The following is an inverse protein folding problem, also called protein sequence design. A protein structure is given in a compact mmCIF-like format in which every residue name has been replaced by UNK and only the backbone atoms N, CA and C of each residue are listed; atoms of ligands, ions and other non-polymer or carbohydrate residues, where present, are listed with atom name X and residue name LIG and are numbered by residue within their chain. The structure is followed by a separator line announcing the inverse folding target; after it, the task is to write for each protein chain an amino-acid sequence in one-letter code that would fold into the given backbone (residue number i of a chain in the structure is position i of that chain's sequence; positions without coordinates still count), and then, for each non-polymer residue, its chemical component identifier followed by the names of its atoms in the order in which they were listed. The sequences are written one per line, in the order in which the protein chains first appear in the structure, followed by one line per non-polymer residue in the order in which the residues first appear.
data_IF_898512378553
#
_entry.id   IF_898512378553
#
_cell.length_a   1.000
_cell.length_b   1.000
_cell.length_c   1.000
_cell.angle_alpha   90.00
_cell.angle_beta   90.00
_cell.angle_gamma   90.00
#
_symmetry.space_group_name_H-M   'P 1'
#
loop_
_entity.id
_entity.type
_entity.pdbx_description
1 polymer ?
#
# COMPACT_ATOMS: atom_id res chain seq x y z
N UNK A 1 9.47 -17.33 9.88
CA UNK A 1 8.38 -16.80 9.69
C UNK A 1 8.44 -14.99 9.48
N UNK A 2 8.17 -14.35 8.34
CA UNK A 2 8.03 -13.42 8.18
C UNK A 2 7.06 -12.36 9.00
N UNK A 3 7.30 -11.64 9.98
CA UNK A 3 6.73 -10.61 10.43
C UNK A 3 6.08 -9.34 9.31
N UNK A 4 5.00 -9.35 8.71
CA UNK A 4 4.53 -8.28 8.05
C UNK A 4 4.56 -7.04 9.42
N UNK A 5 5.64 -5.70 8.72
CA UNK A 5 5.46 -4.63 9.55
C UNK A 5 4.04 -3.39 9.12
N UNK A 6 2.85 -3.34 9.05
CA UNK A 6 2.22 -2.65 8.56
C UNK A 6 2.84 -1.15 8.98
N UNK A 7 2.86 -0.14 7.88
CA UNK A 7 3.73 0.85 7.62
C UNK A 7 2.54 2.10 7.49
N UNK A 8 1.23 1.69 6.63
CA UNK A 8 0.22 2.84 6.70
C UNK A 8 -1.00 1.97 5.89
N UNK A 9 -2.27 2.58 6.27
CA UNK A 9 -3.42 2.35 5.34
C UNK A 9 -4.45 3.19 4.65
N UNK A 10 -4.70 2.81 4.09
CA UNK A 10 -5.94 3.66 3.42
C UNK A 10 -7.22 3.07 3.08
N UNK A 11 -8.32 3.77 3.69
CA UNK A 11 -9.39 3.60 3.63
C UNK A 11 -9.97 3.64 1.99
N UNK A 12 -10.82 2.73 1.88
CA UNK A 12 -11.25 2.96 0.23
C UNK A 12 -12.77 2.74 0.27
N UNK A 13 -13.39 1.76 1.14
CA UNK A 13 -14.74 1.60 1.14
C UNK A 13 -14.81 1.42 2.81
N UNK A 14 -16.17 1.47 3.17
CA UNK A 14 -16.13 0.91 4.22
C UNK A 14 -16.20 -0.42 4.57
N UNK A 15 -15.80 -1.01 3.48
CA UNK A 15 -15.42 -2.44 3.49
C UNK A 15 -13.89 -2.99 3.43
N UNK A 16 -13.46 -2.02 2.66
CA UNK A 16 -12.20 -2.51 2.22
C UNK A 16 -11.16 -1.33 2.85
N UNK A 17 -10.05 -1.85 2.40
CA UNK A 17 -8.95 -0.72 2.94
C UNK A 17 -7.54 -0.86 2.59
N UNK A 18 -6.62 -0.12 1.63
CA UNK A 18 -5.27 -0.91 1.13
C UNK A 18 -4.25 -0.82 2.98
N UNK A 19 -3.43 -1.65 2.41
CA UNK A 19 -2.77 -1.80 3.54
C UNK A 19 -1.17 -1.75 2.94
N UNK A 20 0.00 -1.03 3.37
CA UNK A 20 0.81 -1.01 3.55
C UNK A 20 1.92 -1.38 4.12
N UNK A 21 2.79 -2.73 3.71
CA UNK A 21 3.74 -3.11 4.94
C UNK A 21 5.00 -3.56 4.17
N UNK A 22 5.51 -3.99 4.98
CA UNK A 22 7.13 -4.35 4.68
C UNK A 22 7.19 -6.12 5.19
N UNK A 23 7.76 -6.89 4.73
CA UNK A 23 7.45 -8.47 4.67
C UNK A 23 9.12 -8.97 4.73
N UNK A 24 9.47 -9.89 5.22
CA UNK A 24 10.93 -10.40 4.80
C UNK A 24 10.39 -11.80 4.72
N UNK A 25 11.02 -12.82 3.38
CA UNK A 25 10.93 -13.94 2.87
C UNK A 25 12.30 -14.57 2.46
N UNK A 26 12.46 -15.47 2.67
CA UNK A 26 14.22 -16.12 2.38
C UNK A 26 15.28 -14.87 2.38
N UNK A 27 15.14 -14.10 3.38
CA UNK A 27 16.20 -13.17 3.56
C UNK A 27 16.20 -11.80 2.92
N UNK A 28 15.15 -12.07 2.18
CA UNK A 28 14.93 -10.80 1.23
C UNK A 28 13.75 -9.92 1.77
N UNK A 29 13.97 -8.59 2.18
CA UNK A 29 12.97 -7.46 2.44
C UNK A 29 11.59 -7.13 1.03
N UNK A 30 10.57 -7.13 1.07
CA UNK A 30 9.57 -6.39 -0.44
C UNK A 30 8.63 -5.85 0.97
N UNK A 31 8.31 -4.66 -0.33
CA UNK A 31 7.33 -3.31 0.41
C UNK A 31 5.61 -4.30 -0.42
N UNK A 32 5.01 -4.26 0.40
CA UNK A 32 3.73 -5.03 -0.19
C UNK A 32 2.52 -3.88 -0.30
N UNK A 33 1.70 -4.03 -0.97
CA UNK A 33 0.30 -2.94 -1.21
C UNK A 33 -0.61 -3.99 -1.67
N UNK A 34 -1.72 -4.15 -0.67
CA UNK A 34 -2.69 -5.08 -0.40
C UNK A 34 -3.79 -4.24 -0.21
N UNK A 35 -4.87 -5.09 -1.16
CA UNK A 35 -6.45 -4.60 -0.29
C UNK A 35 -6.94 -5.76 0.26
N UNK A 36 -6.96 -5.19 1.46
CA UNK A 36 -8.25 -6.23 2.54
C UNK A 36 -9.44 -5.57 2.86
N UNK A 37 -10.33 -6.64 3.25
CA UNK A 37 -11.57 -6.62 3.44
C UNK A 37 -11.80 -6.68 4.55
N UNK A 38 -13.13 -6.12 5.26
CA UNK A 38 -13.69 -6.39 6.52
C UNK A 38 -15.23 -6.94 6.18
N UNK A 39 -15.83 -8.51 7.05
CA UNK A 39 -17.06 -8.38 6.73
C UNK A 39 -18.01 -8.46 8.48
N UNK A 40 -17.36 -7.73 9.54
CA UNK A 40 -17.22 -7.46 11.18
C UNK A 40 -17.25 -6.38 11.21
N UNK A 41 -17.60 -4.95 10.44
CA UNK A 41 -17.14 -3.23 10.41
C UNK A 41 -15.83 -3.27 10.86
N UNK A 42 -15.04 -3.90 10.51
CA UNK A 42 -13.64 -3.85 11.03
C UNK A 42 -13.23 -4.49 12.02
N UNK A 43 -13.46 -5.10 12.53
CA UNK A 43 -13.13 -5.80 13.95
C UNK A 43 -11.85 -6.71 13.25
N UNK A 44 -12.17 -7.07 12.10
CA UNK A 44 -11.27 -8.17 10.95
C UNK A 44 -10.79 -7.74 10.40
N UNK A 45 -9.92 -7.94 9.67
CA UNK A 45 -9.64 -7.62 8.20
C UNK A 45 -8.45 -8.71 7.86
N UNK A 46 -9.44 -8.97 6.18
CA UNK A 46 -8.89 -10.10 5.55
C UNK A 46 -7.94 -9.87 4.34
N UNK A 47 -6.79 -10.48 3.90
CA UNK A 47 -6.41 -10.01 2.55
C UNK A 47 -7.35 -10.85 1.39
N UNK A 48 -6.77 -9.88 0.31
CA UNK A 48 -7.38 -10.58 -0.71
C UNK A 48 -6.64 -10.73 -1.92
N UNK A 49 -6.66 -11.09 -3.15
CA UNK A 49 -5.90 -11.89 -4.03
C UNK A 49 -5.10 -10.28 -4.90
N UNK A 50 -5.77 -9.37 -4.58
CA UNK A 50 -5.48 -8.16 -5.03
C UNK A 50 -4.20 -7.12 -4.18
N UNK A 51 -2.89 -7.42 -5.29
CA UNK A 51 -1.97 -6.57 -4.18
C UNK A 51 -0.57 -6.79 -5.10
N UNK A 52 -0.19 -5.82 -5.27
CA UNK A 52 1.13 -6.22 -5.50
C UNK A 52 2.58 -6.12 -4.59
N UNK A 53 3.71 -6.58 -5.15
CA UNK A 53 4.89 -6.79 -4.08
C UNK A 53 6.33 -5.92 -4.72
N UNK A 54 6.87 -5.03 -4.34
CA UNK A 54 7.93 -4.71 -4.88
C UNK A 54 9.20 -5.09 -3.88
N UNK A 55 10.57 -5.45 -4.97
CA UNK A 55 12.14 -4.60 -4.13
C UNK A 55 11.97 -3.95 -3.33
N UNK A 56 13.05 -3.92 -2.92
CA UNK A 56 13.85 -2.40 -2.41
C UNK A 56 14.38 -1.96 -3.65
N UNK A 57 15.24 -2.04 -4.47
CA UNK A 57 15.76 -1.57 -5.76
C UNK A 57 14.87 -0.77 -7.11
N UNK A 58 13.00 -1.58 -6.77
CA UNK A 58 12.43 -0.72 -7.06
C UNK A 58 11.82 0.21 -6.32
N UNK A 59 12.04 0.46 -5.08
CA UNK A 59 11.17 1.29 -4.19
C UNK A 59 11.59 2.90 -4.86
N UNK A 60 13.01 2.99 -5.36
CA UNK A 60 13.40 4.73 -5.90
C UNK A 60 12.48 5.10 -7.11
N UNK A 61 11.95 4.30 -7.88
CA UNK A 61 11.01 4.40 -8.90
C UNK A 61 9.72 4.86 -8.92
N UNK A 62 9.32 3.84 -7.76
CA UNK A 62 7.98 4.12 -6.99
C UNK A 62 7.54 5.49 -6.82
N UNK A 63 8.92 5.46 -5.91
CA UNK A 63 8.93 7.17 -5.16
C UNK A 63 9.16 8.68 -5.63
N UNK A 64 9.65 7.79 -6.68
CA UNK A 64 9.76 9.30 -8.02
C UNK A 64 8.43 9.37 -8.60
N UNK A 65 7.54 8.13 -9.19
CA UNK A 65 6.04 8.18 -9.59
C UNK A 65 5.16 8.61 -8.90
N UNK A 66 5.16 8.68 -7.25
CA UNK A 66 4.23 8.97 -6.51
C UNK A 66 4.64 10.52 -6.42
N UNK A 67 6.05 11.01 -5.95
CA UNK A 67 6.21 12.45 -6.13
C UNK A 67 5.25 13.50 -6.97
N UNK A 68 5.60 12.64 -8.48
CA UNK A 68 5.44 13.31 -9.49
C UNK A 68 4.01 13.16 -9.81
N UNK A 69 3.10 12.51 -9.01
CA UNK A 69 1.56 12.04 -9.44
C UNK A 69 1.12 13.26 -8.30
N UNK A 70 1.81 13.30 -7.17
CA UNK A 70 1.46 14.39 -6.15
C UNK A 70 1.70 15.26 -6.72
N UNK A 71 2.97 16.39 -7.24
CA UNK A 71 3.10 17.59 -7.63
C UNK A 71 1.48 17.71 -8.78
N UNK A 72 1.41 16.63 -9.86
CA UNK A 72 0.40 17.04 -10.95
C UNK A 72 -1.16 17.55 -10.15
N UNK A 73 -0.85 16.73 -9.14
CA UNK A 73 -2.84 16.94 -8.15
C UNK A 73 -2.42 17.82 -7.46
N UNK A 74 -1.46 18.82 -7.22
CA UNK A 74 -1.10 19.69 -6.26
C UNK A 74 -1.83 21.01 -7.79
N UNK A 75 -1.22 20.46 -9.11
CA UNK A 75 -1.11 21.49 -9.92
C UNK A 75 -2.90 22.22 -10.30
N UNK A 76 -3.33 20.38 -10.68
CA UNK A 76 -5.01 20.64 -10.42
C UNK A 76 -5.42 21.00 -9.48
N UNK A 77 -5.13 21.32 -8.76
CA UNK A 77 -6.06 22.13 -7.84
C UNK A 77 -5.96 23.69 -7.48
N UNK A 78 -4.75 23.77 -8.28
CA UNK A 78 -4.14 25.28 -8.19
C UNK A 78 -5.50 26.16 -8.81
N UNK A 79 -5.34 25.17 -10.23
CA UNK A 79 -6.10 25.73 -11.43
C UNK A 79 -7.60 25.80 -11.46
N UNK A 80 -8.25 25.06 -10.67
CA UNK A 80 -9.47 25.02 -10.56
C UNK A 80 -10.19 26.56 -9.83
#
# INVERSE_FOLDING_TARGET
MADAKILATIDRTDTEQLQISISEYKGKSYLNMRIFYTTDDGATWLPTKKGVTFTPDQIDILTEAIETAKQEFMAEEMEA
#
